data_IF_187069714756
#
_entry.id   IF_187069714756
#
_cell.length_a   1.000
_cell.length_b   1.000
_cell.length_c   1.000
_cell.angle_alpha   90.00
_cell.angle_beta   90.00
_cell.angle_gamma   90.00
#
_symmetry.space_group_name_H-M   'P 1'
#
loop_
_entity.id
_entity.type
_entity.pdbx_description
1 polymer ?
#
# COMPACT_ATOMS: atom_id res chain seq x y z
N UNK A 1 2.74 -19.32 -12.90
CA UNK A 1 3.04 -19.41 -11.62
C UNK A 1 2.22 -19.35 -10.52
N UNK A 2 2.98 -20.17 -9.89
CA UNK A 2 1.75 -20.10 -8.20
C UNK A 2 1.73 -19.13 -7.54
N UNK A 3 0.86 -18.53 -7.09
CA UNK A 3 0.80 -17.18 -6.22
C UNK A 3 0.31 -17.76 -4.56
N UNK A 4 1.48 -17.35 -3.85
CA UNK A 4 1.37 -17.95 -2.36
C UNK A 4 1.63 -16.42 -1.53
N UNK A 5 0.88 -16.93 -0.42
CA UNK A 5 0.68 -15.94 0.20
C UNK A 5 1.58 -16.68 2.01
N UNK A 6 2.39 -16.25 2.21
CA UNK A 6 3.00 -16.81 3.36
C UNK A 6 3.55 -16.08 4.65
N UNK A 7 3.56 -15.30 5.42
CA UNK A 7 4.03 -14.79 6.73
C UNK A 7 4.10 -13.32 6.46
N UNK A 8 2.71 -12.81 5.47
CA UNK A 8 2.44 -11.59 5.49
C UNK A 8 3.65 -11.08 4.32
N UNK A 9 4.44 -12.28 3.27
CA UNK A 9 4.28 -11.72 2.13
C UNK A 9 3.73 -12.56 1.23
N UNK A 10 3.16 -11.81 0.31
CA UNK A 10 2.95 -12.26 -1.61
C UNK A 10 4.51 -12.77 -2.21
N UNK A 11 3.90 -14.19 -2.69
CA UNK A 11 5.49 -14.65 -3.28
C UNK A 11 4.54 -15.58 -4.81
N UNK A 12 6.17 -15.48 -5.54
CA UNK A 12 5.32 -15.72 -6.90
C UNK A 12 6.82 -16.85 -7.02
N UNK A 13 6.50 -17.85 -7.45
CA UNK A 13 7.69 -19.06 -7.14
C UNK A 13 8.32 -19.24 -6.12
N UNK A 14 9.54 -18.74 -5.93
CA UNK A 14 10.19 -18.82 -4.81
C UNK A 14 10.77 -17.32 -4.37
N UNK A 15 10.08 -16.34 -5.46
CA UNK A 15 10.93 -14.72 -4.92
C UNK A 15 9.53 -13.98 -4.21
N UNK A 16 9.68 -13.35 -3.19
CA UNK A 16 8.81 -12.41 -2.75
C UNK A 16 8.49 -11.48 -3.38
N UNK A 17 7.36 -10.55 -3.48
CA UNK A 17 6.55 -9.54 -4.96
C UNK A 17 6.47 -8.06 -4.18
N UNK A 18 5.63 -8.59 -2.55
CA UNK A 18 5.01 -7.50 -1.48
C UNK A 18 4.96 -8.34 -0.25
N UNK A 19 5.17 -7.41 0.95
CA UNK A 19 4.33 -7.36 2.40
C UNK A 19 3.17 -6.90 1.70
N UNK A 20 2.32 -7.71 2.40
CA UNK A 20 0.84 -7.80 2.57
C UNK A 20 0.33 -8.53 3.93
N UNK A 21 -0.89 -8.23 3.52
CA UNK A 21 -2.43 -8.76 4.24
C UNK A 21 -2.96 -10.24 3.48
N UNK A 22 -3.29 -11.05 4.09
CA UNK A 22 -3.84 -12.01 3.62
C UNK A 22 -4.70 -11.72 2.27
N UNK A 23 -4.66 -11.89 0.81
CA UNK A 23 -5.25 -11.85 -0.23
C UNK A 23 -7.19 -12.25 0.30
N UNK A 24 -7.59 -11.37 -0.35
CA UNK A 24 -9.00 -11.71 0.17
C UNK A 24 -9.83 -11.96 -1.24
N UNK A 25 -8.89 -11.59 -2.83
CA UNK A 25 -9.23 -11.86 -4.10
C UNK A 25 -8.22 -12.17 -5.08
N UNK A 26 -8.23 -12.88 -6.50
CA UNK A 26 -8.05 -12.89 -7.37
C UNK A 26 -8.54 -12.91 -8.39
N UNK A 27 -8.12 -11.88 -9.77
CA UNK A 27 -8.65 -11.70 -10.76
C UNK A 27 -6.96 -12.12 -11.71
N UNK A 28 -7.33 -12.85 -12.50
CA UNK A 28 -6.06 -12.69 -13.96
C UNK A 28 -7.19 -12.63 -15.24
N UNK A 29 -6.40 -11.59 -15.77
CA UNK A 29 -6.43 -11.24 -16.95
C UNK A 29 -5.06 -11.37 -18.01
N UNK A 30 -5.38 -11.10 -19.65
CA UNK A 30 -4.55 -11.41 -20.20
C UNK A 30 -3.27 -10.58 -20.02
N UNK A 31 -4.10 -9.61 -19.68
CA UNK A 31 -2.74 -8.26 -19.64
C UNK A 31 -1.93 -8.80 -17.77
N UNK A 32 -2.86 -8.91 -17.17
CA UNK A 32 -1.99 -8.66 -15.85
C UNK A 32 -2.89 -9.85 -14.84
N UNK A 33 -2.16 -9.91 -13.61
CA UNK A 33 -3.19 -10.23 -12.40
C UNK A 33 -2.94 -9.44 -11.28
N UNK A 34 -4.50 -9.07 -10.64
CA UNK A 34 -4.64 -8.15 -9.42
C UNK A 34 -4.93 -9.15 -8.37
N UNK A 35 -4.24 -8.71 -7.54
CA UNK A 35 -4.44 -9.28 -6.18
C UNK A 35 -4.83 -8.35 -5.11
N UNK A 36 -5.95 -8.73 -4.56
CA UNK A 36 -6.82 -7.82 -3.29
C UNK A 36 -6.67 -8.10 -2.54
N UNK A 37 -6.34 -7.61 -1.78
CA UNK A 37 -6.08 -7.89 -0.28
C UNK A 37 -6.84 -6.30 0.56
N UNK A 38 -6.64 -6.68 1.69
CA UNK A 38 -8.00 -5.25 2.46
C UNK A 38 -7.89 -3.88 2.40
N UNK A 39 -6.30 -3.76 2.44
CA UNK A 39 -6.05 -2.54 1.89
C UNK A 39 -5.47 -1.96 1.10
N UNK A 40 -5.18 -2.86 -0.25
CA UNK A 40 -4.65 -2.41 -1.73
C UNK A 40 -5.11 -3.19 -2.63
N UNK A 41 -4.98 -2.87 -3.61
CA UNK A 41 -4.95 -3.82 -5.06
C UNK A 41 -3.00 -4.13 -5.24
N UNK A 42 -2.69 -4.87 -6.27
CA UNK A 42 -1.84 -5.43 -6.22
C UNK A 42 -1.61 -6.00 -7.46
N UNK A 43 -1.24 -5.21 -8.52
CA UNK A 43 -0.89 -5.70 -10.03
C UNK A 43 0.21 -6.21 -10.18
N UNK A 44 0.33 -7.40 -10.90
CA UNK A 44 1.44 -8.19 -11.10
C UNK A 44 1.50 -8.51 -12.80
N UNK A 45 2.47 -8.87 -13.16
CA UNK A 45 2.25 -8.80 -14.90
C UNK A 45 1.99 -10.30 -14.59
N UNK A 46 1.66 -10.98 -16.23
CA UNK A 46 1.27 -12.65 -15.97
C UNK A 46 2.13 -13.52 -15.89
N UNK A 47 3.84 -13.03 -16.06
CA UNK A 47 4.59 -13.46 -15.39
C UNK A 47 4.97 -13.58 -13.74
N UNK A 48 4.01 -12.78 -13.41
CA UNK A 48 4.56 -12.48 -11.81
C UNK A 48 5.12 -11.62 -10.96
N UNK A 49 5.72 -10.49 -11.77
CA UNK A 49 6.60 -9.78 -11.20
C UNK A 49 5.69 -8.50 -10.95
N UNK A 50 5.73 -7.67 -9.90
CA UNK A 50 5.12 -6.26 -9.42
C UNK A 50 5.22 -5.29 -10.41
N UNK A 51 4.00 -4.75 -11.04
CA UNK A 51 3.89 -3.75 -11.51
C UNK A 51 3.57 -2.41 -10.65
N UNK A 52 2.62 -2.51 -9.94
CA UNK A 52 2.50 -1.47 -9.04
C UNK A 52 1.43 -1.85 -7.70
N UNK A 53 1.42 -1.72 -6.63
CA UNK A 53 0.81 -1.62 -5.37
C UNK A 53 0.04 0.15 -5.23
N UNK A 54 -1.93 0.02 -5.32
CA UNK A 54 -1.72 1.05 -4.88
C UNK A 54 -3.19 1.14 -3.72
N UNK A 55 -3.06 1.60 -2.70
CA UNK A 55 -3.75 1.97 -2.09
C UNK A 55 -5.34 1.93 -1.51
N UNK A 56 -5.87 1.25 -0.36
CA UNK A 56 -7.01 1.17 -1.04
C UNK A 56 -7.69 3.23 -0.46
N UNK A 57 -6.66 3.61 0.74
CA UNK A 57 -6.59 5.54 0.25
C UNK A 57 -6.53 6.35 -0.62
N UNK A 58 -6.06 5.55 -1.86
CA UNK A 58 -6.01 6.15 -3.63
C UNK A 58 -7.49 5.65 -4.39
N UNK A 59 -8.40 4.66 -3.84
CA UNK A 59 -9.48 3.84 -4.46
C UNK A 59 -10.54 4.64 -4.04
N UNK A 60 -11.79 4.35 -4.15
CA UNK A 60 -12.98 5.16 -4.42
C UNK A 60 -13.56 4.30 -3.36
N UNK A 61 -12.90 3.34 -2.52
CA UNK A 61 -13.19 2.63 -1.30
C UNK A 61 -12.27 2.51 -0.67
N UNK A 62 -12.72 2.19 0.78
CA UNK A 62 -11.83 2.44 2.01
C UNK A 62 -11.23 0.95 2.63
N UNK A 63 -12.05 0.49 2.00
CA UNK A 63 -11.24 -1.14 1.83
C UNK A 63 -12.14 -2.73 1.21
N UNK A 64 -11.34 -3.40 0.80
CA UNK A 64 -11.98 -4.61 0.29
C UNK A 64 -12.37 -5.56 0.85
N UNK A 65 -13.38 -6.12 1.15
CA UNK A 65 -13.47 -7.12 1.82
C UNK A 65 -13.54 -8.44 1.01
N UNK A 66 -13.90 -8.61 -0.69
CA UNK A 66 -13.65 -9.77 -1.45
C UNK A 66 -13.69 -9.63 -3.16
N UNK A 67 -13.07 -10.46 -3.71
CA UNK A 67 -13.71 -10.19 -5.27
C UNK A 67 -14.78 -11.17 -5.35
N UNK A 68 -15.55 -11.09 -6.07
CA UNK A 68 -16.43 -11.58 -6.64
C UNK A 68 -16.59 -11.59 -8.36
N UNK A 69 -18.23 -12.39 -9.07
CA UNK A 69 -18.00 -12.00 -10.04
C UNK A 69 -19.80 -12.24 -10.37
N UNK A 70 -19.94 -11.49 -11.54
CA UNK A 70 -21.44 -10.93 -11.70
C UNK A 70 -21.65 -12.37 -12.78
N UNK A 71 -23.26 -12.47 -12.68
CA UNK A 71 -23.72 -14.01 -13.38
C UNK A 71 -23.25 -14.00 -14.70
N UNK A 72 -22.75 -12.81 -15.18
CA UNK A 72 -22.22 -12.53 -16.76
C UNK A 72 -20.25 -12.92 -16.57
N UNK A 73 -19.92 -13.25 -15.64
CA UNK A 73 -18.41 -13.62 -15.38
C UNK A 73 -17.35 -12.25 -14.88
N UNK A 74 -18.16 -10.81 -15.13
CA UNK A 74 -17.63 -9.74 -14.84
C UNK A 74 -16.66 -9.94 -13.63
N UNK A 75 -15.62 -9.03 -12.93
CA UNK A 75 -15.43 -9.30 -11.38
C UNK A 75 -15.73 -8.06 -11.26
N UNK A 76 -15.94 -7.86 -9.97
CA UNK A 76 -16.69 -7.00 -8.99
C UNK A 76 -16.02 -6.82 -7.96
N UNK A 77 -15.62 -5.98 -7.15
CA UNK A 77 -14.99 -5.61 -5.78
C UNK A 77 -16.06 -5.66 -4.90
N UNK A 78 -16.28 -6.41 -3.53
CA UNK A 78 -17.24 -6.23 -2.63
C UNK A 78 -16.26 -5.56 -1.45
N UNK A 79 -16.86 -4.04 -1.04
CA UNK A 79 -16.34 -3.08 -0.01
C UNK A 79 -17.79 -3.03 0.97
N UNK A 80 -17.22 -2.09 1.96
CA UNK A 80 -17.82 -1.58 2.93
C UNK A 80 -18.81 -0.63 2.23
N UNK A 81 -18.56 0.31 1.30
CA UNK A 81 -19.33 1.37 0.68
C UNK A 81 -19.53 0.92 -0.33
N UNK A 82 -20.01 -0.46 -1.28
CA UNK A 82 -20.94 -1.01 -1.93
C UNK A 82 -20.16 -1.85 -2.82
N UNK A 83 -20.61 -2.50 -3.83
CA UNK A 83 -19.66 -2.77 -4.84
C UNK A 83 -19.31 -1.97 -5.95
N UNK A 84 -18.24 -2.12 -6.39
CA UNK A 84 -17.55 -1.53 -7.48
C UNK A 84 -16.81 -2.77 -8.53
N UNK A 85 -17.09 -2.46 -10.17
CA UNK A 85 -16.91 -2.96 -11.24
C UNK A 85 -15.94 -1.85 -11.45
N UNK A 86 -14.36 -2.95 -11.89
CA UNK A 86 -13.06 -2.48 -12.56
C UNK A 86 -13.98 -1.95 -14.14
N UNK A 87 -13.05 -1.24 -14.68
CA UNK A 87 -12.88 -1.09 -16.09
C UNK A 87 -12.95 -2.16 -16.41
N UNK A 88 -11.68 -2.38 -17.78
CA UNK A 88 -11.53 -3.42 -18.63
C UNK A 88 -9.56 -2.98 -17.88
N UNK A 89 -9.10 -2.23 -17.71
CA UNK A 89 -7.42 -1.84 -17.22
C UNK A 89 -7.58 -2.04 -15.76
N UNK A 90 -8.63 -2.27 -15.19
CA UNK A 90 -8.64 -1.90 -13.42
C UNK A 90 -7.89 -0.83 -13.09
N UNK A 91 -8.39 0.12 -13.37
CA UNK A 91 -7.60 1.42 -13.28
C UNK A 91 -8.77 2.25 -12.73
N UNK A 92 -9.97 2.32 -13.42
CA UNK A 92 -11.20 2.83 -12.59
C UNK A 92 -12.42 2.34 -11.94
N UNK A 93 -13.09 2.24 -11.58
CA UNK A 93 -13.89 1.71 -10.79
C UNK A 93 -15.51 2.41 -10.19
N UNK A 94 -16.38 2.06 -10.92
CA UNK A 94 -17.58 2.43 -10.97
C UNK A 94 -18.50 1.66 -10.33
N UNK A 95 -19.43 2.67 -9.32
CA UNK A 95 -20.83 1.76 -8.65
C UNK A 95 -21.18 0.59 -9.48
N UNK A 96 -21.23 -0.57 -8.37
CA UNK A 96 -21.99 -1.69 -9.29
C UNK A 96 -23.28 -1.94 -8.68
N UNK A 97 -24.16 -2.84 -9.07
CA UNK A 97 -25.36 -3.62 -7.94
C UNK A 97 -25.76 -4.68 -9.22
N UNK A 98 -26.49 -5.16 -7.95
CA UNK A 98 -26.86 -6.77 -8.76
C UNK A 98 -26.25 -8.19 -7.58
N UNK A 99 -26.93 -9.25 -7.76
CA UNK A 99 -25.78 -10.63 -7.12
C UNK A 99 -24.59 -10.63 -7.87
N UNK A 100 -24.17 -10.57 -6.93
CA UNK A 100 -22.27 -11.76 -7.46
C UNK A 100 -22.11 -12.73 -6.38
N UNK A 101 -21.56 -13.54 -7.06
CA UNK A 101 -20.50 -14.94 -6.61
C UNK A 101 -19.64 -14.36 -5.88
N UNK A 102 -19.37 -14.95 -5.05
CA UNK A 102 -18.14 -14.92 -4.04
C UNK A 102 -17.52 -16.15 -4.13
N UNK A 103 -15.92 -16.38 -5.11
CA UNK A 103 -15.44 -17.37 -5.31
C UNK A 103 -13.91 -17.17 -3.94
N UNK A 104 -14.15 -17.70 -2.43
CA UNK A 104 -13.19 -17.27 -1.68
C UNK A 104 -11.63 -18.09 -2.46
N UNK A 105 -10.60 -17.53 -1.94
CA UNK A 105 -9.03 -17.76 -2.56
C UNK A 105 -8.79 -19.41 -2.42
N UNK A 106 -8.94 -20.03 -3.03
CA UNK A 106 -8.06 -21.43 -3.10
C UNK A 106 -7.21 -21.61 -2.20
N UNK A 107 -7.29 -21.63 -0.78
CA UNK A 107 -6.41 -22.44 0.07
C UNK A 107 -5.58 -23.55 -0.36
N UNK A 108 -4.50 -23.50 -0.84
CA UNK A 108 -3.86 -24.75 -1.02
C UNK A 108 -2.51 -24.88 -0.29
N UNK A 109 -2.92 -26.71 0.48
CA UNK A 109 -2.25 -26.27 1.70
C UNK A 109 -0.83 -27.02 0.95
N UNK A 110 -0.16 -26.32 1.52
CA UNK A 110 1.78 -26.65 0.95
C UNK A 110 2.33 -28.15 1.78
N UNK A 111 2.65 -29.65 1.19
CA UNK A 111 3.41 -30.07 1.44
C UNK A 111 4.94 -29.57 2.53
N UNK A 112 4.65 -30.15 3.64
CA UNK A 112 5.79 -30.13 4.36
C UNK A 112 7.34 -30.15 3.51
N UNK A 113 7.30 -30.65 2.54
CA UNK A 113 8.87 -30.51 1.50
C UNK A 113 8.69 -29.43 0.89
N UNK A 114 7.11 -28.67 0.42
CA UNK A 114 7.53 -27.05 -0.10
C UNK A 114 7.39 -26.04 0.92
N UNK A 115 6.79 -26.22 2.15
CA UNK A 115 7.28 -25.55 3.08
C UNK A 115 8.63 -25.11 3.78
N UNK A 116 9.61 -26.61 3.78
CA UNK A 116 10.76 -26.36 4.47
C UNK A 116 11.21 -26.00 3.14
N UNK A 117 11.18 -26.30 2.06
CA UNK A 117 11.99 -25.47 1.12
C UNK A 117 11.33 -23.83 0.84
N UNK A 118 10.47 -23.15 1.31
CA UNK A 118 10.44 -22.43 1.26
C UNK A 118 10.95 -21.41 2.93
N UNK A 119 11.06 -21.95 3.62
CA UNK A 119 11.50 -21.78 4.76
C UNK A 119 12.94 -21.68 4.53
N UNK A 120 13.56 -22.63 3.89
CA UNK A 120 15.50 -22.80 3.68
C UNK A 120 15.73 -21.65 2.87
N UNK A 121 14.71 -21.64 1.50
CA UNK A 121 15.13 -20.16 0.65
C UNK A 121 15.03 -19.06 1.28
N UNK A 122 14.33 -18.92 2.28
CA UNK A 122 13.78 -17.48 3.14
C UNK A 122 14.05 -16.99 4.61
N UNK A 123 15.26 -18.31 4.65
CA UNK A 123 16.14 -18.15 5.70
C UNK A 123 17.64 -17.51 5.76
N UNK A 124 17.83 -17.72 4.37
CA UNK A 124 18.83 -17.15 3.53
C UNK A 124 19.70 -15.76 3.04
N UNK A 125 18.41 -15.18 2.75
CA UNK A 125 18.32 -13.86 2.43
C UNK A 125 18.03 -12.92 3.56
N UNK A 126 19.12 -12.34 4.26
CA UNK A 126 19.30 -11.11 5.36
C UNK A 126 17.95 -10.13 4.55
N UNK A 127 17.55 -9.32 5.84
CA UNK A 127 16.52 -8.43 5.43
C UNK A 127 17.21 -7.63 4.72
N UNK A 128 16.59 -7.16 3.68
CA UNK A 128 17.63 -6.12 2.48
C UNK A 128 17.89 -4.83 3.03
N UNK A 129 19.65 -4.24 2.45
CA UNK A 129 20.05 -2.76 2.91
C UNK A 129 18.78 -1.93 3.33
N UNK A 130 18.21 -1.43 2.56
CA UNK A 130 17.10 -0.65 2.41
C UNK A 130 15.97 -0.81 3.22
N UNK A 131 15.49 -2.09 3.67
CA UNK A 131 15.09 -1.99 4.85
C UNK A 131 15.16 -1.89 6.31
N UNK A 132 16.46 -2.07 6.77
CA UNK A 132 17.87 -1.91 7.43
C UNK A 132 17.42 -0.35 7.87
N UNK A 133 18.10 0.34 6.44
CA UNK A 133 18.13 1.75 6.60
C UNK A 133 16.87 2.60 6.61
N UNK A 134 15.62 1.56 6.29
CA UNK A 134 14.42 2.12 6.82
C UNK A 134 14.08 2.22 8.10
N UNK A 135 14.36 1.00 8.70
CA UNK A 135 14.12 1.00 9.87
C UNK A 135 15.26 1.57 10.79
N UNK A 136 16.45 2.19 10.19
CA UNK A 136 17.09 3.07 11.17
C UNK A 136 16.44 4.75 10.87
N UNK A 137 16.05 4.88 9.52
CA UNK A 137 15.91 6.41 9.51
C UNK A 137 14.18 6.50 10.69
N UNK A 138 13.59 5.46 10.71
CA UNK A 138 12.50 5.44 11.29
C UNK A 138 12.51 5.26 12.97
N UNK A 139 13.79 5.17 13.38
CA UNK A 139 14.26 4.40 14.52
C UNK A 139 13.90 3.63 15.13
N UNK A 140 13.20 2.32 14.35
CA UNK A 140 12.46 1.31 14.52
C UNK A 140 13.64 0.19 15.40
N UNK A 141 14.57 -0.02 14.34
CA UNK A 141 16.27 -0.54 14.51
C UNK A 141 15.78 -0.55 16.38
N UNK A 142 16.39 0.75 17.04
CA UNK A 142 16.64 1.23 17.87
C UNK A 142 15.13 0.50 19.49
N UNK A 143 14.33 0.46 18.58
CA UNK A 143 12.66 0.05 19.44
C UNK A 143 12.58 1.64 19.88
N UNK A 144 11.96 1.40 21.27
CA UNK A 144 10.84 2.53 21.50
C UNK A 144 11.84 3.81 22.09
N UNK A 145 12.99 3.84 22.01
CA UNK A 145 13.72 4.68 22.33
C UNK A 145 14.21 5.77 20.76
N UNK A 146 14.58 4.71 19.64
CA UNK A 146 14.59 5.20 18.66
C UNK A 146 13.54 6.14 18.12
N UNK A 147 12.28 5.42 17.60
CA UNK A 147 11.46 6.26 17.42
C UNK A 147 10.80 6.87 17.84
N UNK A 148 10.64 7.43 19.70
CA UNK A 148 10.62 8.79 20.29
C UNK A 148 11.85 9.80 19.49
N UNK A 149 12.52 9.22 19.44
CA UNK A 149 14.40 10.67 19.36
C UNK A 149 13.98 11.07 17.84
N UNK A 150 13.26 9.95 17.03
CA UNK A 150 12.94 10.47 15.20
C UNK A 150 11.53 11.61 15.62
N UNK A 151 10.51 11.02 16.27
CA UNK A 151 9.49 12.15 16.58
C UNK A 151 9.53 13.55 16.93
N UNK A 152 10.62 13.41 17.97
CA UNK A 152 11.26 14.62 18.74
C UNK A 152 12.21 15.70 17.51
N UNK A 153 12.87 14.91 16.58
CA UNK A 153 13.31 15.43 15.44
C UNK A 153 12.13 16.48 14.97
N UNK A 154 11.06 15.57 14.37
CA UNK A 154 10.14 15.57 13.54
C UNK A 154 9.30 17.30 14.05
N UNK A 155 9.38 17.31 15.84
CA UNK A 155 8.46 18.57 15.87
C UNK A 155 9.54 19.32 16.31
N UNK A 156 10.42 19.26 16.43
CA UNK A 156 11.80 20.36 16.38
C UNK A 156 12.02 21.20 15.06
N UNK A 157 11.57 20.34 13.86
CA UNK A 157 11.66 21.05 12.50
C UNK A 157 10.47 21.74 12.51
N UNK A 158 9.15 21.23 12.78
CA UNK A 158 7.93 22.14 12.79
C UNK A 158 8.21 23.09 13.75
N UNK A 159 8.80 23.65 14.41
CA UNK A 159 8.98 24.14 15.05
C UNK A 159 9.73 25.34 14.99
N UNK A 160 10.96 25.39 14.22
CA UNK A 160 11.50 25.94 13.31
C UNK A 160 11.23 26.91 12.27
N UNK A 161 10.25 25.52 11.25
CA UNK A 161 9.40 26.26 10.36
C UNK A 161 8.53 27.55 10.26
N UNK A 162 7.90 27.15 11.92
CA UNK A 162 6.54 27.92 12.31
C UNK A 162 7.79 29.37 12.59
N UNK A 163 8.64 29.19 13.80
CA UNK A 163 9.26 30.35 13.63
C UNK A 163 9.57 31.62 12.74
N UNK A 164 10.19 30.34 11.75
CA UNK A 164 10.58 31.08 10.60
C UNK A 164 9.77 32.18 9.81
N UNK A 165 8.19 31.45 9.72
CA UNK A 165 7.14 31.85 9.18
C UNK A 165 6.58 32.97 9.69
N UNK A 166 6.85 32.62 10.81
CA UNK A 166 5.88 34.34 11.82
C UNK A 166 6.89 35.72 11.89
N UNK A 167 8.23 35.35 11.32
CA UNK A 167 9.31 36.13 11.37
C UNK A 167 9.25 36.70 9.92
N UNK A 168 9.09 36.06 9.34
CA UNK A 168 8.99 36.35 7.76
C UNK A 168 7.40 37.19 7.82
N UNK A 169 6.18 36.97 8.31
CA UNK A 169 4.60 38.13 8.51
C UNK A 169 5.11 39.18 9.35
N UNK A 170 5.84 38.74 10.06
CA UNK A 170 6.20 40.38 10.91
C UNK A 170 7.75 41.06 10.37
N UNK A 171 8.27 41.22 9.86
CA UNK A 171 9.20 41.97 9.15
C UNK A 171 7.91 42.10 7.56
N UNK A 172 7.47 41.47 6.86
CA UNK A 172 6.64 41.84 5.64
C UNK A 172 5.27 42.87 6.19
N UNK A 173 4.85 42.73 7.24
CA UNK A 173 3.63 43.74 7.69
C UNK A 173 4.24 45.06 8.16
N UNK A 174 5.42 45.39 8.92
CA UNK A 174 6.29 46.09 9.58
C UNK A 174 6.88 46.98 7.74
N UNK A 175 7.09 46.63 6.75
CA UNK A 175 7.73 47.36 5.11
C UNK A 175 6.50 47.77 4.38
N UNK A 176 5.04 47.31 4.94
CA UNK A 176 4.19 47.68 4.12
C UNK A 176 3.71 49.30 4.81
N UNK A 177 3.96 49.13 6.12
CA UNK A 177 4.21 50.61 6.98
C UNK A 177 5.06 51.58 6.76
N UNK A 178 5.76 51.07 6.01
CA UNK A 178 6.45 52.54 5.81
C UNK A 178 6.64 52.93 4.09
N UNK A 179 6.27 52.63 3.32
CA UNK A 179 5.54 52.53 1.76
C UNK A 179 4.36 54.12 1.90
N UNK A 180 3.69 54.20 3.01
CA UNK A 180 2.69 54.84 3.19
C UNK A 180 2.88 56.21 3.53
N UNK A 181 4.40 56.21 4.19
CA UNK A 181 4.47 57.98 4.82
C UNK A 181 5.43 58.42 3.75
N UNK A 182 5.90 58.15 2.56
CA UNK A 182 7.05 58.49 1.37
C UNK A 182 5.62 59.23 0.36
N UNK A 183 4.53 58.87 0.22
CA UNK A 183 3.66 59.91 -0.26
C UNK A 183 2.56 60.69 -0.01
N UNK A 184 2.97 61.32 1.29
CA UNK A 184 2.12 62.28 1.53
C UNK A 184 3.44 64.00 1.38
#
# INVERSE_FOLDING_TARGET
AHLIHFRGQLIVGDRAIAATDRPVGLVTTPAMVVVAVPDALIYLTPSGELIEKIAATELPFSRIEAVGHTPSGHPVLQTPDGLFAPDADWLDFAPATGPIRIEPPATVALSARETAALEKAWRGEGVPLYRVLLDLHAGRLFGLTGTAMMDLTAVAILLLVISGFAGWLRKSRANGSGNRKAAS
#
